data_IF_795784641516
#
_entry.id   IF_795784641516
#
_cell.length_a   1.000
_cell.length_b   1.000
_cell.length_c   1.000
_cell.angle_alpha   90.00
_cell.angle_beta   90.00
_cell.angle_gamma   90.00
#
_symmetry.space_group_name_H-M   'P 1'
#
loop_
_entity.id
_entity.type
_entity.pdbx_description
1 polymer ?
#
# COMPACT_ATOMS: atom_id res chain seq x y z
N UNK A 1 -28.85 12.35 1.96
CA UNK A 1 -28.17 12.37 0.97
C UNK A 1 -27.88 11.19 -0.04
N UNK A 2 -28.09 11.09 -1.37
CA UNK A 2 -26.97 9.28 -1.60
C UNK A 2 -25.50 9.66 -1.34
N UNK A 3 -24.56 9.34 -1.19
CA UNK A 3 -23.99 9.29 -1.58
C UNK A 3 -22.94 9.26 -2.58
N UNK A 4 -21.79 10.32 -3.39
CA UNK A 4 -22.10 10.29 -4.63
C UNK A 4 -21.28 8.69 -5.15
N UNK A 5 -21.12 8.37 -6.07
CA UNK A 5 -20.40 7.42 -6.78
C UNK A 5 -19.14 7.78 -6.48
N UNK A 6 -18.35 6.65 -5.54
CA UNK A 6 -16.82 6.84 -5.37
C UNK A 6 -16.50 5.70 -6.72
N UNK A 7 -15.12 6.17 -7.00
CA UNK A 7 -14.91 5.52 -8.13
C UNK A 7 -13.35 5.15 -7.33
N UNK A 8 -13.19 3.53 -7.67
CA UNK A 8 -11.87 2.83 -6.98
C UNK A 8 -11.14 2.55 -8.03
N UNK A 9 -9.38 2.79 -7.86
CA UNK A 9 -8.63 2.31 -9.05
C UNK A 9 -7.38 1.76 -8.03
N UNK A 10 -7.40 0.60 -9.46
CA UNK A 10 -6.49 -0.57 -8.76
C UNK A 10 -4.95 0.02 -8.69
N UNK A 11 -3.70 0.02 -7.81
CA UNK A 11 -2.52 0.35 -8.40
C UNK A 11 -1.72 -0.44 -7.52
N UNK A 12 -0.74 -0.18 -7.95
CA UNK A 12 0.86 -0.95 -7.43
C UNK A 12 1.94 0.49 -7.12
N UNK A 13 1.97 0.23 -5.33
CA UNK A 13 2.99 1.25 -4.73
C UNK A 13 4.14 0.51 -4.29
N UNK A 14 5.61 0.82 -4.84
CA UNK A 14 7.06 0.25 -4.19
C UNK A 14 7.51 -0.30 -5.08
N UNK A 15 8.06 -0.33 -6.08
CA UNK A 15 8.53 -1.36 -7.51
C UNK A 15 9.88 -0.32 -8.35
N UNK A 16 10.98 -1.24 -8.88
CA UNK A 16 12.16 -0.77 -8.74
C UNK A 16 12.19 -1.02 -10.52
N UNK A 17 12.43 0.04 -11.33
CA UNK A 17 12.76 -0.50 -12.54
C UNK A 17 14.59 -0.94 -12.71
N UNK A 18 14.87 -0.67 -14.43
CA UNK A 18 16.19 -0.75 -14.64
C UNK A 18 16.90 0.74 -14.84
N UNK A 19 16.57 1.47 -13.97
CA UNK A 19 16.90 3.10 -13.48
C UNK A 19 17.28 2.48 -11.81
N UNK A 20 17.04 1.75 -10.81
CA UNK A 20 17.62 1.49 -9.79
C UNK A 20 19.14 0.13 -9.69
N UNK A 21 19.64 0.60 -8.93
CA UNK A 21 20.98 -0.19 -9.34
C UNK A 21 21.01 -1.43 -8.86
N UNK A 22 20.14 -2.07 -8.38
CA UNK A 22 19.12 -3.21 -8.21
C UNK A 22 18.46 -3.84 -8.59
N UNK A 23 17.35 -3.04 -9.89
CA UNK A 23 16.45 -3.60 -10.24
C UNK A 23 16.81 -4.14 -11.70
N UNK A 24 16.01 -4.37 -12.74
CA UNK A 24 16.78 -5.27 -14.22
C UNK A 24 15.23 -4.62 -15.06
N UNK A 25 13.87 -4.32 -15.16
CA UNK A 25 13.62 -4.81 -15.96
C UNK A 25 13.12 -3.12 -16.44
N UNK A 26 13.39 -3.26 -17.67
CA UNK A 26 12.83 -1.62 -18.25
C UNK A 26 11.69 -0.94 -17.90
N UNK A 27 11.11 -0.31 -17.61
CA UNK A 27 9.91 0.50 -17.49
C UNK A 27 8.87 0.23 -18.78
N UNK A 28 9.20 -0.02 -19.87
CA UNK A 28 8.09 -0.32 -20.77
C UNK A 28 7.61 -2.29 -20.83
N UNK A 29 8.37 -2.94 -20.15
CA UNK A 29 8.05 -3.97 -19.69
C UNK A 29 6.90 -4.22 -18.19
N UNK A 30 7.53 -3.27 -17.66
CA UNK A 30 7.02 -3.04 -16.49
C UNK A 30 5.09 -2.74 -16.54
N UNK A 31 5.32 -1.56 -17.41
CA UNK A 31 3.76 -1.04 -18.12
C UNK A 31 3.48 -2.19 -18.82
N UNK A 32 4.03 -2.78 -19.59
CA UNK A 32 3.25 -4.17 -20.46
C UNK A 32 2.86 -5.13 -19.45
N UNK A 33 3.27 -4.92 -18.21
CA UNK A 33 2.86 -5.94 -17.23
C UNK A 33 1.39 -5.93 -16.85
N UNK A 34 1.55 -4.03 -16.50
CA UNK A 34 0.23 -3.69 -15.37
C UNK A 34 -0.62 -3.52 -16.23
N UNK A 35 -0.32 -2.93 -17.57
CA UNK A 35 -1.62 -3.35 -18.98
C UNK A 35 -2.52 -4.50 -18.87
N UNK A 36 -1.56 -5.66 -18.56
CA UNK A 36 -2.29 -7.28 -18.99
C UNK A 36 -2.86 -7.53 -17.72
N UNK A 37 -2.35 -6.90 -16.24
CA UNK A 37 -3.33 -7.24 -15.30
C UNK A 37 -4.39 -6.19 -15.13
N UNK A 38 -4.50 -5.19 -15.78
CA UNK A 38 -5.09 -4.03 -15.44
C UNK A 38 -5.23 -3.46 -14.26
N UNK A 39 -3.71 -2.81 -14.37
CA UNK A 39 -3.48 -1.79 -13.37
C UNK A 39 -3.51 -0.22 -13.55
N UNK A 40 -4.61 0.48 -12.89
CA UNK A 40 -4.85 1.66 -13.54
C UNK A 40 -3.73 2.79 -12.93
N UNK A 41 -2.99 2.19 -11.79
CA UNK A 41 -1.37 3.10 -11.79
C UNK A 41 -0.31 2.80 -11.21
N UNK A 42 0.72 2.85 -11.14
CA UNK A 42 1.75 2.89 -10.53
C UNK A 42 2.44 3.76 -9.89
N UNK A 43 3.01 3.14 -8.54
CA UNK A 43 3.98 4.13 -8.06
C UNK A 43 5.25 3.52 -8.34
N UNK A 44 6.47 4.42 -8.97
CA UNK A 44 7.50 4.12 -9.12
C UNK A 44 8.61 4.43 -8.64
N UNK A 45 9.69 3.46 -7.69
CA UNK A 45 10.07 4.20 -6.58
C UNK A 45 11.33 3.74 -6.57
N UNK A 46 12.23 3.91 -7.94
CA UNK A 46 13.63 3.46 -8.06
C UNK A 46 14.74 4.58 -6.65
N UNK A 47 15.53 3.35 -6.36
CA UNK A 47 16.40 4.06 -5.54
C UNK A 47 17.36 5.49 -5.64
N UNK A 48 17.15 6.39 -5.05
CA UNK A 48 17.59 8.07 -5.04
C UNK A 48 17.57 8.51 -6.28
N UNK A 49 16.49 8.14 -7.14
CA UNK A 49 16.75 9.09 -8.43
C UNK A 49 15.35 8.87 -9.18
N UNK A 50 15.22 10.41 -9.39
CA UNK A 50 14.12 10.57 -10.42
C UNK A 50 14.05 10.25 -11.76
N UNK A 51 15.31 9.64 -12.37
CA UNK A 51 15.58 10.17 -13.64
C UNK A 51 14.32 9.42 -14.52
N UNK A 52 13.95 8.45 -14.57
CA UNK A 52 12.86 8.02 -15.46
C UNK A 52 11.59 9.22 -15.54
N UNK A 53 11.07 10.31 -14.43
CA UNK A 53 10.56 11.51 -14.28
C UNK A 53 11.09 12.61 -15.67
N UNK A 54 12.71 12.59 -15.40
CA UNK A 54 13.14 13.65 -16.24
C UNK A 54 13.43 12.90 -17.82
N UNK A 55 13.16 11.67 -17.93
CA UNK A 55 13.06 11.08 -19.36
C UNK A 55 11.93 10.74 -19.70
N UNK A 56 10.95 11.48 -19.36
CA UNK A 56 9.40 11.52 -19.97
C UNK A 56 8.67 10.46 -19.21
N UNK A 57 8.87 9.42 -18.54
CA UNK A 57 8.13 8.17 -18.24
C UNK A 57 7.00 8.63 -17.51
N UNK A 58 6.44 9.63 -16.82
CA UNK A 58 5.92 9.97 -15.64
C UNK A 58 4.35 10.64 -16.71
N UNK A 59 3.75 9.88 -16.55
CA UNK A 59 2.30 10.19 -17.22
C UNK A 59 1.38 8.56 -17.87
N UNK A 60 0.26 8.41 -18.65
CA UNK A 60 -0.28 8.10 -19.11
C UNK A 60 0.35 6.85 -20.05
N UNK A 61 0.13 5.67 -20.25
CA UNK A 61 0.85 5.01 -21.03
C UNK A 61 -0.08 3.30 -20.98
N UNK A 62 -1.35 3.32 -22.14
CA UNK A 62 -1.92 2.38 -22.80
C UNK A 62 -3.01 2.31 -21.53
N UNK A 63 -3.74 3.18 -20.95
CA UNK A 63 -4.53 2.91 -19.62
C UNK A 63 -3.70 2.39 -17.94
N UNK A 64 -2.64 2.49 -17.91
CA UNK A 64 -2.19 2.85 -16.70
C UNK A 64 -1.11 4.06 -16.67
N UNK A 65 -1.45 4.72 -15.44
CA UNK A 65 -0.98 6.20 -15.02
C UNK A 65 0.52 5.73 -14.35
N UNK A 66 1.75 5.94 -14.98
CA UNK A 66 3.00 6.01 -14.24
C UNK A 66 3.19 7.11 -13.23
N UNK A 67 3.39 7.37 -12.14
CA UNK A 67 3.72 8.14 -11.37
C UNK A 67 5.29 7.83 -11.20
N UNK A 68 5.94 8.64 -10.62
CA UNK A 68 7.63 8.73 -10.15
C UNK A 68 7.60 9.50 -9.56
N UNK A 69 8.27 8.41 -8.11
CA UNK A 69 8.79 8.65 -6.62
C UNK A 69 10.18 8.26 -6.60
N UNK A 70 10.81 8.44 -5.34
CA UNK A 70 12.30 7.79 -5.36
C UNK A 70 11.67 6.81 -3.62
N UNK A 71 12.66 5.71 -3.68
CA UNK A 71 12.99 5.10 -2.58
C UNK A 71 14.16 5.90 -2.08
N UNK A 72 14.24 6.53 -0.75
CA UNK A 72 15.18 7.12 0.16
C UNK A 72 15.88 5.86 1.11
N UNK A 73 17.16 5.30 0.40
CA UNK A 73 17.61 3.81 1.26
C UNK A 73 18.72 3.79 1.84
N UNK A 74 18.52 4.69 3.25
CA UNK A 74 20.09 3.82 3.93
C UNK A 74 19.90 2.37 4.39
N UNK A 75 20.88 2.96 5.32
CA UNK A 75 21.18 0.85 5.75
C UNK A 75 19.98 0.67 6.23
N UNK A 76 19.20 1.33 6.67
CA UNK A 76 18.12 1.54 7.93
C UNK A 76 16.70 2.58 7.25
N UNK A 77 15.73 2.20 7.82
CA UNK A 77 14.58 3.39 7.85
C UNK A 77 14.57 4.34 6.24
N UNK A 78 13.81 3.04 5.28
CA UNK A 78 13.87 2.98 4.27
C UNK A 78 12.92 4.01 4.08
N UNK A 79 12.45 5.05 2.77
CA UNK A 79 11.30 6.07 2.75
C UNK A 79 11.02 5.91 1.10
N UNK A 80 9.98 6.00 1.11
CA UNK A 80 9.08 6.46 -0.31
C UNK A 80 9.14 7.57 -0.36
N UNK A 81 8.98 8.41 -1.50
CA UNK A 81 9.14 9.67 -1.30
C UNK A 81 8.11 10.24 -2.94
N UNK A 82 7.13 10.96 -3.14
CA UNK A 82 6.27 11.15 -3.90
C UNK A 82 6.27 12.67 -3.96
N UNK A 83 5.86 13.26 -5.39
CA UNK A 83 5.07 14.64 -5.50
C UNK A 83 6.88 15.35 -5.49
N UNK A 84 7.46 15.13 -5.64
CA UNK A 84 8.90 15.86 -6.22
C UNK A 84 9.70 16.30 -7.40
N UNK A 85 10.11 17.29 -7.36
CA UNK A 85 10.82 17.47 -8.82
C UNK A 85 12.17 17.51 -8.96
N UNK A 86 12.73 16.95 -7.63
CA UNK A 86 14.43 16.55 -7.76
C UNK A 86 14.39 15.58 -6.30
N UNK A 87 15.05 14.99 -6.60
CA UNK A 87 15.71 13.86 -5.52
C UNK A 87 15.57 14.35 -4.18
N UNK A 88 15.08 14.14 -2.87
CA UNK A 88 15.18 14.79 -1.90
C UNK A 88 16.78 14.80 -1.28
N UNK A 89 17.25 13.45 -1.65
CA UNK A 89 18.51 13.30 -0.82
C UNK A 89 19.93 12.72 -1.93
N UNK A 90 21.56 13.30 -2.10
CA UNK A 90 22.12 12.81 -2.94
C UNK A 90 22.45 11.29 -2.30
N UNK A 91 23.10 10.61 -3.17
CA UNK A 91 23.58 8.80 -2.65
C UNK A 91 24.46 9.26 -1.64
N UNK A 92 25.63 10.16 -1.86
CA UNK A 92 26.78 10.01 -0.96
C UNK A 92 26.54 10.71 0.62
N UNK A 93 24.78 11.41 0.83
CA UNK A 93 24.52 11.82 2.49
C UNK A 93 24.28 10.60 2.57
N UNK A 94 23.69 9.13 2.35
CA UNK A 94 22.64 8.16 2.29
C UNK A 94 23.83 7.75 3.52
N UNK A 95 24.59 7.37 3.82
CA UNK A 95 25.24 6.54 4.97
C UNK A 95 24.95 7.23 6.43
N UNK A 96 25.07 9.08 6.12
CA UNK A 96 24.49 9.70 7.36
C UNK A 96 23.45 10.63 7.49
N UNK A 97 22.93 10.48 6.98
CA UNK A 97 21.64 11.50 7.08
C UNK A 97 20.77 10.67 8.33
N UNK A 98 20.17 11.33 9.11
CA UNK A 98 19.37 10.98 9.56
C UNK A 98 18.04 10.91 9.21
N UNK A 99 17.12 9.85 9.74
CA UNK A 99 15.68 9.79 9.00
C UNK A 99 14.67 10.89 9.34
N UNK A 100 14.94 11.90 10.38
CA UNK A 100 13.75 13.00 10.25
C UNK A 100 14.45 13.97 9.41
N UNK A 101 15.54 14.39 8.73
CA UNK A 101 16.05 15.12 7.73
C UNK A 101 15.44 15.12 6.56
N UNK A 102 15.60 13.50 5.91
CA UNK A 102 14.91 13.50 4.86
C UNK A 102 13.47 13.65 4.57
N UNK A 103 12.83 12.89 5.91
CA UNK A 103 11.50 13.49 6.01
C UNK A 103 11.23 15.21 5.67
N UNK A 104 12.09 15.95 6.57
CA UNK A 104 11.79 17.38 6.71
C UNK A 104 12.25 17.68 5.28
N UNK A 105 13.14 17.37 4.43
CA UNK A 105 13.48 17.99 2.96
C UNK A 105 11.64 17.12 1.92
N UNK A 106 11.67 16.18 2.11
CA UNK A 106 10.73 15.24 1.19
C UNK A 106 9.51 16.64 1.51
N UNK A 107 8.72 16.71 2.59
CA UNK A 107 7.60 17.74 3.40
C UNK A 107 7.38 19.02 3.05
N UNK A 108 9.13 19.94 3.12
CA UNK A 108 9.30 21.14 3.14
C UNK A 108 9.32 21.42 1.47
N UNK A 109 9.68 20.60 0.57
CA UNK A 109 9.43 20.39 -1.08
C UNK A 109 7.71 20.41 -1.48
N UNK A 110 6.88 19.72 -0.62
CA UNK A 110 5.43 19.56 -0.55
C UNK A 110 4.85 17.83 -0.94
N UNK A 111 6.34 17.70 -0.57
CA UNK A 111 6.48 15.88 -1.27
C UNK A 111 5.24 14.79 -0.25
N UNK A 112 4.78 13.81 -0.63
CA UNK A 112 4.31 12.72 0.45
C UNK A 112 5.44 11.86 0.45
N UNK A 113 5.56 11.44 2.36
CA UNK A 113 6.50 10.36 2.57
C UNK A 113 6.04 9.43 2.92
N UNK A 114 6.61 8.15 2.85
CA UNK A 114 5.60 7.04 3.64
C UNK A 114 7.04 6.07 4.22
N UNK A 115 6.99 5.66 5.07
CA UNK A 115 7.99 4.75 5.67
C UNK A 115 7.87 3.72 5.43
N UNK A 116 8.86 2.85 4.86
CA UNK A 116 9.08 1.73 3.70
C UNK A 116 8.69 0.38 4.27
N UNK A 117 8.23 -0.50 4.11
CA UNK A 117 8.41 -1.82 4.84
C UNK A 117 9.08 -2.21 6.25
N UNK A 118 8.42 -1.17 7.28
CA UNK A 118 9.38 -1.50 8.24
C UNK A 118 9.54 -2.51 9.30
N UNK A 119 8.91 -3.74 8.76
CA UNK A 119 9.10 -4.86 9.55
C UNK A 119 9.80 -6.35 8.41
N UNK A 120 10.75 -5.02 7.85
CA UNK A 120 11.52 -5.80 6.81
C UNK A 120 12.91 -7.08 7.59
N UNK A 121 12.29 -8.23 7.92
CA UNK A 121 13.46 -8.88 8.88
C UNK A 121 14.98 -9.24 7.24
N UNK A 122 14.42 -9.77 6.61
CA UNK A 122 14.93 -10.49 5.60
C UNK A 122 14.88 -11.85 6.03
N UNK A 123 15.92 -12.86 5.05
CA UNK A 123 15.89 -13.89 5.63
C UNK A 123 17.37 -14.66 5.40
N UNK A 124 17.59 -15.01 6.43
CA UNK A 124 19.42 -16.07 6.55
C UNK A 124 19.65 -17.09 5.43
N UNK A 125 18.03 -17.77 4.76
CA UNK A 125 18.25 -19.02 4.15
C UNK A 125 18.70 -18.63 2.78
N UNK A 126 18.48 -16.59 2.26
CA UNK A 126 18.85 -16.39 0.96
C UNK A 126 20.01 -15.41 1.20
N UNK A 127 20.91 -15.05 2.43
CA UNK A 127 21.23 -14.22 2.96
C UNK A 127 20.75 -12.83 2.46
N UNK A 128 19.52 -12.74 2.54
CA UNK A 128 18.87 -11.50 2.40
C UNK A 128 19.26 -10.69 3.34
N UNK A 129 19.50 -9.06 3.71
CA UNK A 129 20.02 -8.69 4.85
C UNK A 129 18.39 -7.78 5.30
N UNK A 130 18.43 -7.67 6.22
CA UNK A 130 16.92 -7.16 7.09
C UNK A 130 17.09 -5.47 6.97
N UNK A 131 16.17 -4.74 6.55
CA UNK A 131 16.01 -3.60 6.37
C UNK A 131 15.06 -2.78 7.33
N UNK A 132 14.82 -3.27 8.40
CA UNK A 132 13.75 -2.67 9.29
C UNK A 132 13.75 -1.09 9.27
N UNK A 133 12.51 -0.46 9.96
CA UNK A 133 11.99 0.43 10.64
C UNK A 133 12.96 1.10 11.97
N UNK A 134 13.64 1.92 12.27
CA UNK A 134 14.38 1.75 13.68
C UNK A 134 13.85 3.00 14.43
N UNK A 135 13.75 4.19 13.82
CA UNK A 135 13.77 5.95 14.30
C UNK A 135 12.22 5.87 14.50
N UNK A 136 11.20 5.47 15.34
CA UNK A 136 10.25 5.47 15.04
C UNK A 136 10.07 7.09 16.38
N UNK A 137 10.69 7.77 16.44
CA UNK A 137 10.57 8.88 16.85
C UNK A 137 9.95 10.17 15.98
N UNK A 138 10.66 9.68 15.20
CA UNK A 138 10.29 11.19 13.51
C UNK A 138 9.22 11.26 13.23
N UNK A 139 8.60 12.40 13.20
CA UNK A 139 7.44 13.37 13.04
C UNK A 139 7.22 13.77 11.55
N UNK A 140 6.01 13.92 10.41
CA UNK A 140 5.46 14.87 9.19
C UNK A 140 5.73 13.95 8.17
N UNK A 141 5.66 12.42 8.38
CA UNK A 141 5.51 11.49 7.26
C UNK A 141 4.11 11.25 7.13
N UNK A 142 4.24 10.78 5.67
CA UNK A 142 2.49 11.00 5.31
C UNK A 142 1.68 9.61 5.78
N UNK A 143 2.55 8.25 5.96
CA UNK A 143 2.11 7.04 6.12
C UNK A 143 2.95 6.36 6.01
N UNK A 144 2.53 5.41 6.02
CA UNK A 144 3.53 3.74 6.30
C UNK A 144 3.09 2.36 5.29
N UNK A 145 3.64 1.94 4.86
CA UNK A 145 3.84 0.78 4.47
C UNK A 145 3.10 -0.75 5.24
N UNK A 146 1.90 -1.09 5.63
CA UNK A 146 1.18 -2.03 6.11
C UNK A 146 1.20 -2.94 6.11
N UNK A 147 1.44 -3.43 4.37
CA UNK A 147 1.96 -5.14 3.82
C UNK A 147 2.71 -4.80 2.98
N UNK A 148 4.04 -5.05 3.07
CA UNK A 148 5.07 -5.57 2.06
C UNK A 148 5.01 -6.87 1.36
N UNK A 149 4.98 -6.90 -0.06
CA UNK A 149 4.79 -8.56 -0.55
C UNK A 149 5.79 -9.26 -0.12
N UNK A 150 7.65 -8.23 -1.02
CA UNK A 150 8.55 -9.12 -0.36
C UNK A 150 9.05 -9.03 1.21
N UNK A 151 9.03 -8.64 1.70
CA UNK A 151 8.68 -8.98 3.35
C UNK A 151 7.38 -10.15 3.62
N UNK A 152 6.49 -9.85 3.54
CA UNK A 152 5.47 -11.05 4.04
C UNK A 152 5.48 -12.56 3.47
N UNK A 153 6.20 -12.46 1.86
CA UNK A 153 7.27 -13.41 1.34
C UNK A 153 8.29 -13.97 1.84
N UNK A 154 9.18 -13.52 2.36
CA UNK A 154 10.25 -13.88 2.55
C UNK A 154 10.16 -14.25 4.14
N UNK A 155 9.12 -13.55 4.79
CA UNK A 155 9.45 -14.20 6.43
C UNK A 155 8.80 -15.59 6.47
N UNK A 156 7.97 -15.73 5.16
CA UNK A 156 7.31 -17.24 5.03
C UNK A 156 8.52 -18.85 4.56
N UNK A 157 9.70 -18.06 4.34
CA UNK A 157 10.70 -18.53 3.84
C UNK A 157 11.51 -19.73 5.10
N UNK A 158 10.92 -21.05 5.01
CA UNK A 158 11.68 -21.78 6.62
C UNK A 158 12.34 -22.64 5.90
N UNK A 159 12.79 -22.60 5.12
CA UNK A 159 13.34 -23.84 4.60
C UNK A 159 13.60 -24.05 2.79
N UNK A 160 14.29 -24.33 2.28
CA UNK A 160 14.39 -24.85 0.66
C UNK A 160 13.22 -25.45 -0.17
N UNK A 161 12.65 -26.86 0.32
CA UNK A 161 11.12 -27.36 -0.27
C UNK A 161 10.20 -25.95 -0.17
N UNK A 162 10.25 -25.42 0.78
CA UNK A 162 8.87 -24.56 1.44
C UNK A 162 9.29 -23.12 0.24
N UNK A 163 10.75 -22.82 0.54
CA UNK A 163 10.61 -21.56 -0.85
C UNK A 163 10.07 -22.26 -1.86
N UNK A 164 10.81 -23.07 -2.56
CA UNK A 164 10.39 -23.36 -3.97
C UNK A 164 8.67 -23.44 -4.04
N UNK A 165 8.15 -23.81 -3.26
CA UNK A 165 6.75 -23.84 -3.08
C UNK A 165 5.90 -22.09 -3.07
N UNK A 166 6.61 -21.74 -1.81
CA UNK A 166 6.32 -20.40 -2.20
C UNK A 166 7.10 -19.30 -3.14
N UNK A 167 7.96 -19.46 -3.78
CA UNK A 167 7.90 -18.98 -4.89
C UNK A 167 7.05 -19.32 -5.95
N UNK A 168 6.79 -20.80 -5.98
CA UNK A 168 5.63 -21.60 -7.58
C UNK A 168 4.44 -20.67 -7.08
N UNK A 169 4.02 -20.63 -5.89
CA UNK A 169 2.63 -20.44 -5.68
C UNK A 169 2.61 -19.40 -4.54
N UNK A 170 2.95 -18.27 -4.25
CA UNK A 170 3.20 -17.28 -3.21
C UNK A 170 2.50 -17.08 -3.11
N UNK A 171 1.16 -16.65 -3.64
CA UNK A 171 -0.14 -16.42 -2.79
C UNK A 171 -1.14 -16.64 -1.52
N UNK A 172 -0.15 -18.32 -1.44
CA UNK A 172 -0.65 -19.19 -0.26
C UNK A 172 -0.17 -19.29 1.07
N UNK A 173 1.63 -18.45 0.64
CA UNK A 173 2.20 -18.38 1.58
C UNK A 173 2.33 -17.01 2.42
N UNK A 174 1.58 -15.89 1.78
CA UNK A 174 1.08 -14.59 2.25
C UNK A 174 0.76 -14.74 3.54
N UNK A 175 0.53 -14.11 4.92
CA UNK A 175 0.02 -14.25 5.92
C UNK A 175 -0.72 -13.03 6.23
N UNK A 176 -0.42 -12.06 5.19
CA UNK A 176 -1.03 -10.73 5.74
C UNK A 176 -0.38 -9.78 6.31
N UNK A 177 -0.91 -8.50 6.44
CA UNK A 177 0.22 -7.42 7.47
C UNK A 177 0.53 -7.90 8.73
N UNK A 178 1.72 -7.72 8.87
CA UNK A 178 2.32 -7.94 9.89
C UNK A 178 1.56 -7.54 11.81
N UNK A 179 1.17 -8.43 12.66
CA UNK A 179 0.76 -7.72 13.60
C UNK A 179 1.22 -6.80 14.31
N UNK A 180 2.15 -6.68 14.66
CA UNK A 180 3.53 -5.49 15.22
C UNK A 180 3.33 -4.48 14.20
N UNK A 181 2.96 -4.29 13.25
CA UNK A 181 2.75 -3.04 11.87
C UNK A 181 1.47 -2.74 12.34
N UNK A 182 0.45 -3.42 12.29
CA UNK A 182 -0.74 -3.00 12.48
C UNK A 182 -1.33 -2.37 13.92
N UNK A 183 -0.32 -2.97 14.56
CA UNK A 183 -0.86 -2.50 15.87
C UNK A 183 -0.06 -0.99 16.52
N UNK A 184 1.15 -0.63 15.62
CA UNK A 184 1.47 0.14 15.68
C UNK A 184 0.51 1.37 14.63
N UNK A 185 0.76 0.77 13.60
CA UNK A 185 0.17 1.63 13.00
C UNK A 185 -1.51 2.19 13.55
N UNK A 186 -2.23 1.11 13.97
CA UNK A 186 -2.97 1.57 15.07
C UNK A 186 -2.92 2.58 15.93
N UNK A 187 -1.51 2.85 16.23
CA UNK A 187 -1.65 3.16 17.45
C UNK A 187 -1.17 4.88 17.34
N UNK A 188 -0.54 5.04 15.87
CA UNK A 188 0.28 6.12 14.76
C UNK A 188 -1.27 6.53 14.66
N UNK A 189 -2.06 6.35 14.74
CA UNK A 189 -3.74 6.59 13.89
C UNK A 189 -4.60 7.45 15.15
N UNK A 190 -3.66 7.49 16.28
CA UNK A 190 -4.58 7.73 17.92
C UNK A 190 -4.66 9.13 17.48
N UNK A 191 -3.09 9.54 17.29
CA UNK A 191 -2.39 10.83 17.10
C UNK A 191 -2.82 11.75 16.17
N UNK A 192 -2.82 11.41 15.07
CA UNK A 192 -2.74 11.86 13.82
C UNK A 192 -3.33 11.01 12.28
N UNK A 193 -3.85 11.69 11.26
CA UNK A 193 -3.67 10.78 10.36
C UNK A 193 -2.69 9.84 10.03
N UNK A 194 -2.33 8.54 9.85
CA UNK A 194 -1.28 8.41 9.27
C UNK A 194 -1.84 6.64 8.00
N UNK A 195 -1.07 7.29 6.64
CA UNK A 195 -2.20 6.18 5.59
C UNK A 195 -1.33 5.24 5.59
N UNK A 196 -1.99 4.34 5.62
CA UNK A 196 -1.47 2.74 4.86
C UNK A 196 -1.90 2.30 3.78
N UNK A 197 -0.53 2.47 3.13
CA UNK A 197 -0.32 1.26 2.17
C UNK A 197 0.39 0.19 2.15
N UNK A 198 -0.04 -0.67 0.63
CA UNK A 198 0.70 -1.53 0.08
C UNK A 198 1.32 -1.59 -0.49
N UNK A 199 2.46 -2.33 -0.51
CA UNK A 199 3.88 -2.38 -1.18
C UNK A 199 4.42 -3.93 -1.75
N UNK A 200 4.87 -3.63 -2.93
CA UNK A 200 5.34 -4.83 -3.39
C UNK A 200 7.02 -4.93 -3.70
N UNK A 201 7.48 -3.80 -3.20
CA UNK A 201 9.22 -4.10 -3.34
C UNK A 201 10.11 -4.80 -3.91
N UNK A 202 9.43 -4.95 -5.77
CA UNK A 202 9.73 -6.06 -6.58
C UNK A 202 10.75 -5.38 -7.53
N UNK A 203 11.89 -6.24 -7.53
CA UNK A 203 13.02 -5.48 -8.21
C UNK A 203 13.42 -6.92 -9.67
N UNK A 204 12.72 -7.89 -9.25
CA UNK A 204 12.85 -8.91 -10.53
C UNK A 204 13.83 -9.36 -10.76
N UNK A 205 14.72 -9.44 -9.13
CA UNK A 205 16.03 -9.76 -9.54
C UNK A 205 16.44 -11.60 -10.23
N UNK A 206 18.19 -11.22 -10.52
CA UNK A 206 18.30 -12.72 -10.98
C UNK A 206 19.28 -13.54 -9.71
N UNK A 207 18.52 -14.64 -9.58
CA UNK A 207 19.36 -15.48 -8.73
C UNK A 207 20.20 -16.71 -9.47
N UNK A 208 21.53 -17.10 -9.44
CA UNK A 208 21.30 -18.12 -9.65
C UNK A 208 21.42 -19.27 -8.77
N UNK A 209 20.82 -20.19 -9.47
CA UNK A 209 20.00 -21.57 -8.74
C UNK A 209 20.60 -23.12 -10.01
N UNK A 210 21.37 -23.67 -9.04
CA UNK A 210 22.19 -24.86 -9.59
C UNK A 210 22.48 -24.63 -11.09
N UNK A 211 23.27 -23.71 -11.39
CA UNK A 211 23.51 -23.04 -12.74
C UNK A 211 22.70 -22.46 -13.72
N UNK A 212 21.03 -22.36 -13.36
CA UNK A 212 19.94 -21.38 -14.20
C UNK A 212 20.17 -20.37 -13.19
N UNK A 213 19.66 -19.08 -14.33
CA UNK A 213 19.48 -18.16 -14.20
C UNK A 213 18.10 -17.85 -13.67
N UNK A 214 17.39 -17.72 -12.21
CA UNK A 214 16.06 -17.34 -12.11
C UNK A 214 16.02 -15.94 -11.89
N UNK A 215 14.98 -15.53 -12.65
CA UNK A 215 14.12 -14.34 -11.62
C UNK A 215 13.09 -14.16 -11.22
N UNK A 216 13.73 -13.99 -9.66
CA UNK A 216 12.43 -13.99 -8.63
C UNK A 216 11.50 -12.73 -8.87
N UNK A 217 10.37 -13.23 -9.05
CA UNK A 217 9.12 -12.38 -9.25
C UNK A 217 9.24 -11.62 -10.86
N UNK A 218 8.97 -12.30 -12.24
CA UNK A 218 8.69 -11.00 -12.49
C UNK A 218 7.80 -10.40 -12.47
N UNK A 219 7.34 -9.05 -12.88
CA UNK A 219 6.33 -8.22 -12.72
C UNK A 219 5.29 -8.65 -13.37
N UNK A 220 4.85 -9.21 -14.58
CA UNK A 220 3.50 -10.08 -14.72
C UNK A 220 3.44 -11.13 -13.70
N UNK A 221 3.66 -11.82 -13.10
CA UNK A 221 3.52 -12.89 -11.92
C UNK A 221 2.72 -11.98 -10.64
N UNK A 222 3.35 -10.60 -10.22
CA UNK A 222 3.17 -10.18 -8.69
C UNK A 222 2.17 -9.24 -8.96
N UNK A 223 1.74 -8.16 -9.84
CA UNK A 223 0.91 -7.14 -10.04
C UNK A 223 -0.44 -7.86 -10.06
N UNK A 224 -0.44 -9.08 -9.39
CA UNK A 224 -2.29 -9.37 -9.03
C UNK A 224 -2.03 -10.15 -7.38
N UNK A 225 -1.19 -9.45 -7.05
CA UNK A 225 -0.43 -10.24 -5.10
C UNK A 225 -1.11 -8.63 -4.79
N UNK A 226 -0.48 -7.68 -3.60
CA UNK A 226 -0.65 -6.65 -3.40
C UNK A 226 -0.80 -5.74 -3.68
N UNK A 227 -1.89 -4.74 -3.91
CA UNK A 227 -1.59 -3.78 -4.63
C UNK A 227 -2.62 -3.09 -3.58
N UNK A 228 -2.67 -1.37 -3.63
CA UNK A 228 -3.28 -0.08 -3.41
C UNK A 228 -4.42 0.17 -3.53
N UNK A 229 -5.16 0.15 -3.39
CA UNK A 229 -6.93 0.40 -3.80
C UNK A 229 -6.71 1.86 -3.86
N UNK A 230 -7.01 3.19 -4.68
CA UNK A 230 -7.49 4.65 -4.32
C UNK A 230 -8.85 5.12 -4.46
N UNK A 231 -9.37 5.45 -3.35
CA UNK A 231 -11.03 5.85 -4.11
C UNK A 231 -10.89 7.29 -3.89
N UNK A 232 -11.62 7.84 -5.36
CA UNK A 232 -12.05 9.26 -5.64
C UNK A 232 -13.26 9.48 -5.96
N UNK A 233 -13.68 10.62 -5.85
CA UNK A 233 -15.06 11.02 -6.16
C UNK A 233 -14.84 11.87 -7.55
N UNK A 234 -13.70 12.06 -8.04
CA UNK A 234 -13.54 12.86 -9.41
C UNK A 234 -13.21 11.36 -10.22
N UNK A 235 -13.53 11.07 -11.30
CA UNK A 235 -13.05 10.36 -12.12
C UNK A 235 -12.00 10.54 -13.11
N UNK A 236 -10.97 9.34 -13.45
CA UNK A 236 -9.71 10.05 -13.76
C UNK A 236 -9.98 10.33 -15.53
N UNK A 237 -9.77 11.55 -16.04
CA UNK A 237 -9.73 12.17 -17.09
C UNK A 237 -9.01 11.58 -18.29
N UNK A 238 -7.86 11.08 -18.61
CA UNK A 238 -7.07 10.53 -19.40
C UNK A 238 -5.86 12.03 -19.29
N UNK A 239 -5.85 13.00 -18.68
CA UNK A 239 -4.76 14.41 -18.72
C UNK A 239 -3.65 13.81 -17.40
N UNK A 240 -2.45 13.49 -17.52
CA UNK A 240 -1.78 12.85 -16.85
C UNK A 240 -1.60 14.17 -15.57
N UNK A 241 -1.52 14.98 -15.56
CA UNK A 241 -1.24 15.93 -14.40
C UNK A 241 -2.52 15.65 -13.62
N UNK A 242 -3.63 16.26 -13.92
CA UNK A 242 -4.86 16.35 -13.70
C UNK A 242 -5.08 14.93 -12.89
N UNK A 243 -4.56 14.01 -13.42
CA UNK A 243 -5.45 12.90 -12.79
C UNK A 243 -4.21 12.20 -12.00
N UNK A 244 -3.13 12.96 -12.03
CA UNK A 244 -1.82 12.38 -11.07
C UNK A 244 -2.43 13.22 -10.02
N UNK A 245 -2.60 15.00 -9.48
CA UNK A 245 -2.89 15.10 -8.66
C UNK A 245 -4.47 14.67 -7.98
N UNK A 246 -5.55 14.40 -8.94
CA UNK A 246 -6.38 13.46 -8.17
C UNK A 246 -6.25 12.27 -7.13
N UNK A 247 -5.38 11.24 -7.62
CA UNK A 247 -4.36 10.08 -7.12
C UNK A 247 -3.87 10.75 -5.63
N UNK A 248 -3.22 11.78 -5.96
CA UNK A 248 -2.07 12.19 -5.03
C UNK A 248 -2.89 12.61 -3.69
N UNK A 249 -4.14 13.69 -4.13
CA UNK A 249 -5.20 13.60 -3.15
C UNK A 249 -6.21 12.71 -2.43
N UNK A 250 -5.98 11.62 -2.74
CA UNK A 250 -7.08 10.17 -2.60
C UNK A 250 -5.49 9.68 -1.66
N UNK A 251 -4.48 9.47 -1.82
CA UNK A 251 -3.38 8.84 -1.23
C UNK A 251 -3.11 10.10 -0.15
N UNK A 252 -2.65 11.15 0.16
CA UNK A 252 -2.51 11.95 0.94
C UNK A 252 -3.83 12.07 2.15
N UNK A 253 -5.02 11.97 1.76
CA UNK A 253 -5.74 11.88 2.50
C UNK A 253 -7.02 10.61 3.37
N UNK A 254 -5.73 9.39 2.41
CA UNK A 254 -6.11 7.91 3.26
C UNK A 254 -7.35 7.67 2.65
N UNK A 255 -7.81 7.99 1.53
CA UNK A 255 -8.70 7.76 0.56
C UNK A 255 -8.76 6.11 -0.13
N UNK A 256 -8.07 5.01 0.52
CA UNK A 256 -7.29 3.93 0.11
C UNK A 256 -7.78 2.85 1.15
N UNK A 257 -7.80 1.30 0.47
CA UNK A 257 -7.52 0.20 1.10
C UNK A 257 -6.19 -0.54 0.07
N UNK A 258 -5.69 -1.65 0.90
CA UNK A 258 -4.89 -2.60 0.83
C UNK A 258 -5.50 -3.96 0.37
N UNK A 259 -5.18 -4.73 -0.98
CA UNK A 259 -5.84 -5.78 -0.78
C UNK A 259 -4.56 -6.94 -1.57
N UNK A 260 -4.92 -8.51 -1.29
CA UNK A 260 -4.66 -9.46 -1.92
C UNK A 260 -5.60 -9.96 -3.07
N UNK A 261 -5.92 -9.09 -4.44
CA UNK A 261 -5.97 -9.54 -5.12
C UNK A 261 -6.09 -11.03 -6.28
N UNK A 262 -5.08 -11.20 -5.58
CA UNK A 262 -4.87 -12.97 -6.07
C UNK A 262 -5.92 -13.67 -6.44
N UNK A 263 -6.52 -14.23 -5.54
CA UNK A 263 -7.64 -14.82 -5.79
C UNK A 263 -9.02 -14.29 -6.16
N UNK A 264 -9.04 -13.10 -5.44
CA UNK A 264 -10.70 -12.80 -6.00
C UNK A 264 -10.36 -10.84 -5.89
N UNK A 265 -11.01 -10.23 -7.12
CA UNK A 265 -10.92 -9.09 -6.88
C UNK A 265 -11.37 -8.09 -5.47
N UNK A 266 -11.00 -7.21 -5.49
CA UNK A 266 -11.34 -6.43 -4.17
C UNK A 266 -12.29 -5.16 -4.86
N UNK A 267 -12.23 -4.84 -5.59
CA UNK A 267 -12.99 -3.85 -6.70
C UNK A 267 -14.38 -3.53 -6.21
N UNK A 268 -14.79 -2.56 -5.74
CA UNK A 268 -16.18 -2.84 -5.46
C UNK A 268 -15.99 -3.02 -3.45
N UNK A 269 -15.36 -3.41 -3.24
CA UNK A 269 -15.03 -2.84 -1.59
C UNK A 269 -15.74 -1.08 -1.37
N UNK A 270 -16.27 -0.91 -0.32
CA UNK A 270 -16.98 0.02 0.17
C UNK A 270 -16.78 0.34 1.80
N UNK A 271 -16.79 1.32 2.19
CA UNK A 271 -17.12 1.60 4.14
C UNK A 271 -17.59 3.40 3.74
N UNK A 272 -18.60 3.30 3.86
CA UNK A 272 -19.51 4.68 3.98
C UNK A 272 -20.14 4.83 5.57
N UNK A 273 -20.18 5.86 6.05
CA UNK A 273 -20.73 6.34 7.50
C UNK A 273 -21.53 7.16 6.79
N UNK A 274 -22.75 7.09 7.35
CA UNK A 274 -23.80 8.37 7.44
C UNK A 274 -24.52 8.12 8.53
N UNK A 275 -24.71 9.71 8.65
CA UNK A 275 -26.22 9.94 9.57
C UNK A 275 -27.17 10.58 9.10
N UNK A 276 -26.93 10.46 7.14
CA UNK A 276 -28.65 10.42 6.50
C UNK A 276 -28.41 11.40 5.51
N UNK A 277 -27.91 12.62 6.62
CA UNK A 277 -27.58 13.87 5.50
C UNK A 277 -25.77 14.05 5.09
N UNK A 278 -25.08 13.44 6.16
CA UNK A 278 -23.66 13.32 5.25
C UNK A 278 -22.89 12.18 5.41
N UNK A 279 -22.32 12.06 4.68
CA UNK A 279 -21.23 10.66 4.55
C UNK A 279 -19.98 10.68 4.54
N UNK A 280 -19.32 10.15 5.45
CA UNK A 280 -17.89 9.83 5.38
C UNK A 280 -17.34 8.27 4.87
N UNK A 281 -16.01 8.23 4.56
CA UNK A 281 -15.87 7.35 3.62
C UNK A 281 -14.22 6.71 4.07
N UNK A 282 -13.65 5.98 3.81
CA UNK A 282 -12.32 5.61 4.14
C UNK A 282 -11.17 6.93 3.96
N UNK A 283 -10.58 7.43 5.55
CA UNK A 283 -9.74 8.70 5.17
C UNK A 283 -10.92 9.86 5.73
N UNK A 284 -11.47 9.51 5.88
CA UNK A 284 -12.23 10.77 6.57
C UNK A 284 -12.51 11.04 8.05
N UNK A 285 -12.52 11.95 8.25
CA UNK A 285 -13.29 12.44 9.69
C UNK A 285 -14.98 12.65 9.47
N UNK A 286 -15.31 12.59 10.78
CA UNK A 286 -16.98 12.48 10.67
C UNK A 286 -17.32 12.57 11.92
N UNK A 287 -17.77 14.20 12.70
CA UNK A 287 -18.29 14.08 13.88
C UNK A 287 -19.35 13.88 13.78
N UNK A 288 -19.94 13.07 14.95
CA UNK A 288 -21.06 12.68 15.30
C UNK A 288 -21.71 13.34 16.34
N UNK A 289 -23.54 13.67 16.03
CA UNK A 289 -24.22 14.44 16.64
C UNK A 289 -25.03 13.24 17.40
N UNK A 290 -25.67 12.03 16.90
CA UNK A 290 -26.37 11.29 16.76
C UNK A 290 -25.87 9.73 16.32
N UNK A 291 -26.37 8.52 16.92
CA UNK A 291 -25.83 7.54 15.99
C UNK A 291 -25.96 7.54 14.76
N UNK A 292 -24.81 6.99 14.02
CA UNK A 292 -24.49 7.29 12.36
C UNK A 292 -24.59 5.76 12.32
N UNK A 293 -24.91 5.29 10.93
CA UNK A 293 -25.03 4.05 10.25
C UNK A 293 -23.62 3.93 9.49
N UNK A 294 -22.57 2.85 9.90
CA UNK A 294 -21.26 2.33 9.47
C UNK A 294 -22.32 1.03 7.73
N UNK A 295 -22.17 1.14 6.80
CA UNK A 295 -22.11 0.14 6.05
C UNK A 295 -21.13 -0.16 5.50
N UNK A 296 -20.04 -1.33 5.60
CA UNK A 296 -19.27 -2.22 4.71
C UNK A 296 -20.63 -3.06 3.57
N UNK A 297 -19.65 -2.81 2.33
CA UNK A 297 -19.72 -3.98 1.41
C UNK A 297 -18.70 -4.44 0.81
N UNK A 298 -18.63 -5.94 0.62
CA UNK A 298 -17.34 -6.06 0.22
C UNK A 298 -18.27 -7.44 -1.09
N UNK A 299 -17.18 -7.27 -2.85
CA UNK A 299 -17.91 -8.03 -3.41
C UNK A 299 -17.86 -9.23 -3.54
N UNK A 300 -17.14 -10.54 -2.94
CA UNK A 300 -17.89 -11.98 -2.58
C UNK A 300 -17.80 -11.81 -0.98
N UNK A 301 -18.27 -12.96 -0.74
CA UNK A 301 -18.35 -13.93 0.54
C UNK A 301 -16.94 -13.42 1.19
N UNK A 302 -17.26 -12.87 2.37
CA UNK A 302 -16.21 -12.95 3.31
C UNK A 302 -16.25 -12.51 4.65
N UNK A 303 -15.08 -13.08 6.13
CA UNK A 303 -15.59 -12.89 7.21
C UNK A 303 -14.88 -11.25 7.38
N UNK A 304 -15.67 -10.08 7.74
CA UNK A 304 -15.68 -9.00 7.93
C UNK A 304 -15.17 -8.59 9.27
N UNK A 305 -14.15 -8.12 9.70
CA UNK A 305 -13.73 -7.45 11.03
C UNK A 305 -13.82 -5.72 11.07
N UNK A 306 -14.85 -5.22 11.95
CA UNK A 306 -14.24 -3.66 11.95
C UNK A 306 -13.55 -3.69 13.35
N UNK A 307 -12.50 -3.17 13.38
CA UNK A 307 -11.61 -2.77 14.16
C UNK A 307 -11.74 -1.13 14.82
N UNK A 308 -11.89 -0.71 16.19
CA UNK A 308 -12.17 0.23 16.48
C UNK A 308 -10.70 0.64 17.56
N UNK A 309 -10.03 1.78 17.50
CA UNK A 309 -8.92 2.10 17.88
C UNK A 309 -7.83 1.10 18.21
N UNK A 310 -7.61 0.03 17.15
CA UNK A 310 -6.78 -1.15 17.17
C UNK A 310 -7.21 -2.27 17.74
N UNK A 311 -8.74 -2.58 18.38
CA UNK A 311 -9.68 -3.63 18.94
C UNK A 311 -10.63 -4.14 18.05
N UNK A 312 -10.76 -5.60 17.78
CA UNK A 312 -11.87 -6.03 17.32
C UNK A 312 -12.83 -5.51 17.68
N UNK A 313 -14.18 -4.77 17.19
CA UNK A 313 -15.30 -4.14 17.44
C UNK A 313 -16.53 -5.11 17.21
N UNK A 314 -16.87 -5.58 15.47
CA UNK A 314 -17.99 -6.30 15.44
C UNK A 314 -17.15 -7.32 14.40
N UNK A 315 -17.96 -7.89 13.89
CA UNK A 315 -17.42 -8.74 12.91
C UNK A 315 -18.82 -9.63 12.56
N UNK A 316 -18.91 -9.86 10.91
CA UNK A 316 -19.75 -10.50 10.19
C UNK A 316 -19.36 -11.76 9.25
N UNK A 317 -19.97 -12.61 8.74
CA UNK A 317 -19.50 -13.42 7.27
C UNK A 317 -20.55 -13.20 6.37
N UNK A 318 -20.63 -13.05 5.38
CA UNK A 318 -20.96 -12.52 4.02
C UNK A 318 -20.51 -11.34 3.50
N UNK A 319 -21.58 -10.72 2.70
CA UNK A 319 -21.18 -9.74 1.63
C UNK A 319 -21.11 -8.35 2.02
N UNK A 320 -21.60 -8.10 3.71
CA UNK A 320 -21.66 -6.67 4.25
C UNK A 320 -21.61 -6.67 5.35
N UNK A 321 -21.40 -5.83 6.51
CA UNK A 321 -21.72 -5.39 7.29
C UNK A 321 -22.13 -4.37 7.89
N UNK A 322 -23.10 -4.12 9.13
CA UNK A 322 -23.67 -2.93 9.24
C UNK A 322 -23.81 -2.61 10.97
N UNK A 323 -23.37 -1.63 11.10
CA UNK A 323 -22.86 -1.43 12.39
C UNK A 323 -23.36 0.41 12.80
N UNK A 324 -24.53 0.12 13.88
CA UNK A 324 -24.54 1.46 14.96
C UNK A 324 -22.98 2.13 15.23
N UNK A 325 -22.76 3.45 14.90
CA UNK A 325 -22.01 3.93 15.81
C UNK A 325 -22.24 4.91 16.15
N UNK A 326 -22.24 4.86 17.74
CA UNK A 326 -22.58 5.91 18.77
C UNK A 326 -21.09 6.81 19.39
N UNK A 327 -20.30 6.38 19.46
CA UNK A 327 -18.86 6.09 19.57
C UNK A 327 -17.99 7.22 19.29
N UNK A 328 -17.34 7.87 19.82
CA UNK A 328 -15.92 8.27 18.49
C UNK A 328 -14.83 7.32 18.85
N UNK A 329 -14.28 7.39 17.63
CA UNK A 329 -13.29 5.88 17.55
C UNK A 329 -12.46 6.18 16.20
N UNK A 330 -11.54 5.56 15.86
CA UNK A 330 -10.86 5.32 14.67
C UNK A 330 -10.96 3.90 14.32
N UNK A 331 -12.37 3.85 13.04
CA UNK A 331 -12.65 2.54 12.79
C UNK A 331 -12.17 1.88 11.66
N UNK A 332 -11.57 1.00 11.31
CA UNK A 332 -11.16 0.01 9.87
C UNK A 332 -11.48 -1.32 9.70
N UNK A 333 -11.40 -1.30 8.66
CA UNK A 333 -11.98 -2.60 7.98
C UNK A 333 -10.88 -3.67 7.63
N UNK A 334 -11.19 -5.18 7.99
CA UNK A 334 -10.63 -6.08 7.66
C UNK A 334 -11.25 -7.16 7.03
N UNK A 335 -10.94 -7.91 5.81
CA UNK A 335 -11.71 -8.47 5.24
C UNK A 335 -10.84 -10.24 4.80
N UNK A 336 -11.44 -11.16 5.39
CA UNK A 336 -10.56 -12.29 5.29
C UNK A 336 -11.35 -13.23 3.75
N UNK A 337 -11.04 -13.64 3.11
CA UNK A 337 -11.52 -14.59 2.21
C UNK A 337 -11.84 -16.03 2.66
N UNK A 338 -12.48 -17.18 2.90
CA UNK A 338 -12.48 -18.63 2.74
C UNK A 338 -11.91 -19.11 1.75
N UNK A 339 -10.72 -19.36 1.72
CA UNK A 339 -10.07 -20.42 0.63
C UNK A 339 -9.56 -21.65 1.43
N UNK A 340 -10.02 -22.74 0.50
CA UNK A 340 -9.89 -24.05 1.11
C UNK A 340 -9.94 -24.36 2.47
N UNK A 341 -11.30 -24.01 2.77
CA UNK A 341 -11.38 -24.23 4.10
C UNK A 341 -10.86 -23.32 5.20
N UNK A 342 -9.75 -22.42 4.94
CA UNK A 342 -9.08 -21.84 5.89
C UNK A 342 -9.61 -19.75 5.49
N UNK A 343 -9.28 -19.24 6.09
CA UNK A 343 -9.37 -17.57 6.45
C UNK A 343 -8.23 -17.22 5.49
N UNK A 344 -7.67 -16.43 4.72
CA UNK A 344 -7.09 -15.94 3.97
C UNK A 344 -6.83 -14.36 4.21
N UNK A 345 -5.95 -13.24 4.66
CA UNK A 345 -5.71 -11.62 4.55
C UNK A 345 -6.30 -11.68 3.12
N UNK A 346 -7.45 -10.70 3.18
CA UNK A 346 -7.92 -10.17 1.65
C UNK A 346 -7.72 -8.62 1.41
N UNK A 347 -8.84 -7.74 2.50
CA UNK A 347 -9.00 -6.55 2.26
C UNK A 347 -8.24 -6.00 3.56
N UNK A 348 -7.29 -4.69 4.24
CA UNK A 348 -7.21 -4.14 4.87
C UNK A 348 -7.40 -2.55 4.35
N UNK A 349 -8.19 -1.75 5.24
CA UNK A 349 -8.67 -0.43 4.84
C UNK A 349 -8.16 0.46 5.78
N UNK A 350 -7.72 1.71 4.95
CA UNK A 350 -7.69 3.07 6.13
C UNK A 350 -8.63 3.47 6.84
N UNK A 351 -8.29 3.89 8.13
CA UNK A 351 -9.52 3.95 8.83
C UNK A 351 -10.78 5.25 8.59
N UNK A 352 -12.01 5.33 8.93
CA UNK A 352 -12.69 6.32 9.08
C UNK A 352 -12.35 6.86 10.52
N UNK A 353 -11.81 8.14 10.80
CA UNK A 353 -11.75 9.25 12.24
C UNK A 353 -13.37 9.64 12.51
N UNK A 354 -14.07 8.88 13.74
CA UNK A 354 -15.15 9.33 14.03
C UNK A 354 -14.96 10.52 15.62
N UNK A 355 -15.44 11.36 15.09
CA UNK A 355 -15.28 12.62 16.69
C UNK A 355 -16.73 13.00 17.37
N UNK A 356 -16.55 13.73 18.53
CA UNK A 356 -17.70 14.21 18.71
C UNK A 356 -17.41 15.27 18.36
N UNK A 357 -18.84 15.88 17.77
CA UNK A 357 -18.97 17.78 17.83
C UNK A 357 -18.98 18.29 19.19
#
# INVERSE_FOLDING_TARGET
>A
MKPPKLNDYTGVIHLHSAYSFDGRTPIGEILKAANHHGVDFLFLTDHSTLQAKKDGFEGWHNGTLLIVGEEIAPRFDHYLAFRLEEKAVDIGELPQIPPQEYINRVRTRGGLGFIAHPDHEGTALFHVKHYPWTDWSVAGYTGIGIWDFMTDWQNSLSGYLRAVLAYALPAFFLRGPAPATLARWDTLTKERRVVGIGELDNHDTLKRVLGWSISIFPYRRVFRLIRTHLITETPLSGNSQADIAVLFNALENGRAYVALDYYRSSSGFSAILTDGDRYATLGDAFAIHHPSELRVSVPHEARIRLIRNGDPYRQAVGKGLFVKISEPGIYRIEAYLRIFGRYRPWIFSNPIYVTRS
#
